data_IF_463867853381
#
_entry.id   IF_463867853381
#
_cell.length_a   1.000
_cell.length_b   1.000
_cell.length_c   1.000
_cell.angle_alpha   90.00
_cell.angle_beta   90.00
_cell.angle_gamma   90.00
#
_symmetry.space_group_name_H-M   'P 1'
#
loop_
_entity.id
_entity.type
_entity.pdbx_description
1 polymer ?
#
# COMPACT_ATOMS: atom_id res chain seq x y z
N UNK A 1 13.73 -3.63 1.55
CA UNK A 1 12.79 -2.96 0.71
C UNK A 1 11.88 -1.96 0.95
N UNK A 2 12.15 -1.29 -0.04
CA UNK A 2 11.09 -0.47 -0.10
C UNK A 2 9.42 -0.46 -1.12
N UNK A 3 8.67 -0.09 -0.30
CA UNK A 3 7.35 -0.39 -1.30
C UNK A 3 6.47 0.25 -2.15
N UNK A 4 6.77 0.53 -3.28
CA UNK A 4 6.71 1.78 -4.21
C UNK A 4 5.20 2.60 -3.97
N UNK A 5 4.92 2.86 -2.94
CA UNK A 5 3.93 4.44 -2.47
C UNK A 5 4.24 4.86 -1.18
N UNK A 6 5.09 4.84 -0.95
CA UNK A 6 5.20 4.79 1.30
C UNK A 6 6.47 6.19 0.83
N UNK A 7 7.21 6.88 -0.15
CA UNK A 7 7.35 7.88 -0.09
C UNK A 7 7.94 8.95 -1.33
N UNK A 8 7.77 10.31 -1.45
CA UNK A 8 9.02 10.36 -2.44
C UNK A 8 10.40 10.86 -2.47
N UNK A 9 10.91 10.06 -2.80
CA UNK A 9 12.73 9.98 -2.72
C UNK A 9 13.22 11.33 -2.87
N UNK A 10 12.74 12.19 -3.97
CA UNK A 10 13.30 13.67 -4.26
C UNK A 10 13.19 14.38 -2.73
N UNK A 11 11.87 14.48 -1.68
CA UNK A 11 12.16 14.65 -0.79
C UNK A 11 12.82 14.43 0.44
N UNK A 12 13.57 13.57 0.25
CA UNK A 12 14.95 13.54 1.26
C UNK A 12 16.23 13.88 1.29
N UNK A 13 16.72 13.98 2.59
CA UNK A 13 17.62 14.15 2.51
C UNK A 13 19.02 13.54 1.29
N UNK A 14 19.81 14.24 1.12
CA UNK A 14 21.04 13.77 0.53
C UNK A 14 22.21 12.36 0.62
N UNK A 15 21.98 12.68 2.27
CA UNK A 15 22.84 11.27 2.95
C UNK A 15 21.77 10.03 2.96
N UNK A 16 20.46 10.18 3.24
CA UNK A 16 19.61 9.32 2.89
C UNK A 16 19.27 8.87 1.57
N UNK A 17 19.24 9.41 0.58
CA UNK A 17 19.25 9.20 -0.68
C UNK A 17 20.81 8.50 -1.21
N UNK A 18 21.36 8.66 -0.54
CA UNK A 18 22.85 7.90 -0.90
C UNK A 18 22.94 6.61 -0.06
N UNK A 19 22.39 6.32 1.13
CA UNK A 19 22.36 5.01 1.51
C UNK A 19 21.13 4.36 0.95
N UNK A 20 19.93 4.73 0.53
CA UNK A 20 19.11 4.08 -0.28
C UNK A 20 19.84 3.73 -1.70
N UNK A 21 20.44 4.45 -2.32
CA UNK A 21 21.35 3.90 -3.29
C UNK A 21 22.93 2.90 -3.17
N UNK A 22 22.54 2.94 -2.26
CA UNK A 22 23.77 1.69 -1.63
C UNK A 22 22.89 0.22 -1.42
N UNK A 23 21.42 0.66 -0.96
CA UNK A 23 20.79 -0.45 -0.35
C UNK A 23 20.16 -1.21 -1.77
N UNK A 24 19.78 -0.20 -3.04
CA UNK A 24 19.63 -0.59 -4.22
C UNK A 24 20.17 -1.77 -5.04
N UNK A 25 21.73 -0.99 -4.79
CA UNK A 25 22.86 -1.62 -5.45
C UNK A 25 23.22 -3.33 -4.56
N UNK A 26 23.21 -3.29 -4.00
CA UNK A 26 23.55 -4.54 -2.73
C UNK A 26 22.50 -5.53 -3.12
N UNK A 27 21.38 -5.40 -3.69
CA UNK A 27 19.71 -6.14 -4.07
C UNK A 27 19.98 -6.64 -5.29
N UNK A 28 20.81 -5.79 -6.19
CA UNK A 28 20.59 -6.28 -7.42
C UNK A 28 21.74 -6.87 -7.64
N UNK A 29 22.97 -6.64 -7.01
CA UNK A 29 24.02 -7.63 -7.10
C UNK A 29 23.40 -8.71 -6.24
N UNK A 30 23.18 -8.98 -5.39
CA UNK A 30 22.31 -10.07 -4.51
C UNK A 30 21.71 -10.64 -5.60
N UNK A 31 20.15 -9.93 -6.40
CA UNK A 31 19.76 -10.73 -6.96
C UNK A 31 19.92 -11.48 -8.67
N UNK A 32 21.02 -10.37 -9.44
CA UNK A 32 21.27 -10.77 -10.24
C UNK A 32 22.99 -10.87 -10.61
N UNK A 33 23.65 -10.78 -9.52
CA UNK A 33 25.13 -11.09 -9.67
C UNK A 33 25.84 -9.76 -10.08
N UNK A 34 26.97 -10.01 -10.69
CA UNK A 34 27.71 -8.75 -11.54
C UNK A 34 27.18 -8.26 -12.41
N UNK A 35 26.99 -7.06 -12.38
CA UNK A 35 25.87 -5.81 -12.96
C UNK A 35 27.08 -5.67 -14.41
N UNK A 36 27.96 -6.07 -14.62
CA UNK A 36 29.12 -5.48 -15.93
C UNK A 36 28.48 -5.60 -16.94
N UNK A 37 28.65 -4.94 -18.11
CA UNK A 37 27.81 -5.41 -19.27
C UNK A 37 26.22 -5.35 -18.87
N UNK A 38 25.63 -5.31 -17.88
CA UNK A 38 24.31 -5.70 -17.88
C UNK A 38 23.66 -4.33 -18.48
N UNK A 39 22.37 -4.35 -19.66
CA UNK A 39 21.64 -3.14 -19.83
C UNK A 39 20.53 -3.41 -18.63
N UNK A 40 20.23 -2.10 -17.89
CA UNK A 40 19.29 -2.00 -16.83
C UNK A 40 18.40 -0.68 -17.58
N UNK A 41 17.85 -0.86 -17.92
CA UNK A 41 16.16 0.02 -17.48
C UNK A 41 15.56 0.83 -16.96
N UNK A 42 15.59 2.15 -16.59
CA UNK A 42 15.09 2.87 -15.63
C UNK A 42 13.53 3.42 -15.72
N UNK A 43 12.77 3.00 -15.55
CA UNK A 43 11.37 3.98 -15.51
C UNK A 43 10.82 4.81 -14.20
N UNK A 44 11.98 5.71 -13.87
CA UNK A 44 11.64 6.16 -12.75
C UNK A 44 11.83 7.72 -12.99
N UNK A 45 11.45 8.80 -11.83
CA UNK A 45 12.58 10.07 -12.42
C UNK A 45 13.11 10.30 -11.89
N UNK A 46 13.65 11.27 -12.73
CA UNK A 46 15.08 11.87 -11.56
C UNK A 46 15.47 12.10 -10.59
N UNK A 47 14.76 12.24 -9.98
CA UNK A 47 15.30 12.55 -8.60
C UNK A 47 15.17 10.93 -7.67
N UNK A 48 14.76 9.53 -8.38
CA UNK A 48 15.26 8.37 -8.23
C UNK A 48 16.44 7.74 -8.81
N UNK A 49 16.47 7.96 -9.84
CA UNK A 49 18.14 7.72 -10.64
C UNK A 49 19.18 8.74 -10.38
N UNK A 50 19.41 9.70 -9.82
CA UNK A 50 19.96 10.15 -9.91
C UNK A 50 20.80 9.37 -8.62
N UNK A 51 20.44 8.89 -7.43
CA UNK A 51 21.07 8.22 -6.28
C UNK A 51 21.49 7.03 -6.19
N UNK A 52 21.09 6.58 -8.03
CA UNK A 52 21.52 4.86 -8.40
C UNK A 52 22.49 4.95 -9.59
N UNK A 53 22.30 6.06 -10.39
CA UNK A 53 23.04 5.91 -11.78
C UNK A 53 24.64 6.01 -11.69
N UNK A 54 24.63 6.78 -10.94
CA UNK A 54 26.77 6.95 -11.12
C UNK A 54 27.20 5.51 -10.52
N UNK A 55 26.47 4.68 -9.45
CA UNK A 55 26.40 3.44 -9.14
C UNK A 55 26.72 2.49 -10.03
N UNK A 56 25.49 2.23 -10.65
CA UNK A 56 25.16 1.53 -11.86
C UNK A 56 26.47 1.74 -12.67
N UNK A 57 26.69 2.91 -13.49
CA UNK A 57 27.94 3.16 -14.14
C UNK A 57 28.94 2.48 -13.95
N UNK A 58 29.32 3.03 -12.60
CA UNK A 58 30.59 2.48 -11.63
C UNK A 58 30.56 0.70 -11.90
N UNK A 59 29.52 -0.02 -11.77
CA UNK A 59 29.60 -1.50 -11.84
C UNK A 59 29.54 -1.79 -12.99
N UNK A 60 30.12 -0.88 -13.85
CA UNK A 60 29.80 -1.34 -15.09
C UNK A 60 28.45 -1.74 -16.24
N UNK A 61 27.62 -1.25 -15.95
CA UNK A 61 26.62 -1.33 -16.09
C UNK A 61 25.66 -0.37 -17.49
N UNK A 62 25.16 -1.07 -18.42
CA UNK A 62 24.63 -0.08 -18.99
C UNK A 62 23.35 0.50 -18.92
N UNK A 63 23.51 2.10 -18.33
CA UNK A 63 21.74 2.15 -18.32
C UNK A 63 21.41 3.18 -18.97
N UNK A 64 20.11 2.46 -19.21
CA UNK A 64 19.13 2.80 -19.80
C UNK A 64 17.87 3.92 -19.35
N UNK A 65 17.43 5.35 -20.07
CA UNK A 65 16.43 6.09 -18.83
C UNK A 65 15.42 6.38 -20.52
N UNK A 66 14.85 5.39 -20.70
CA UNK A 66 13.52 5.64 -21.95
C UNK A 66 12.39 6.83 -21.59
N UNK A 67 12.13 6.68 -20.75
CA UNK A 67 11.44 7.55 -20.28
C UNK A 67 11.89 9.30 -19.99
N UNK A 68 12.87 9.37 -19.82
CA UNK A 68 13.43 10.80 -19.47
C UNK A 68 13.37 11.91 -20.58
N UNK A 69 12.91 12.71 -19.68
CA UNK A 69 12.63 13.78 -20.72
C UNK A 69 10.65 14.25 -21.24
N UNK A 70 10.23 12.91 -20.82
CA UNK A 70 8.87 12.87 -21.84
C UNK A 70 7.76 13.07 -20.21
N UNK A 71 6.52 14.07 -20.96
CA UNK A 71 5.72 14.39 -20.01
C UNK A 71 5.13 13.24 -19.75
N UNK A 72 3.70 13.48 -18.55
CA UNK A 72 3.27 12.40 -18.67
C UNK A 72 2.01 11.55 -19.62
N UNK A 73 1.56 12.46 -20.36
CA UNK A 73 1.02 11.36 -21.76
C UNK A 73 2.23 11.34 -22.13
N UNK A 74 2.71 11.25 -22.68
CA UNK A 74 3.53 11.13 -23.45
C UNK A 74 4.54 9.72 -22.93
N UNK A 75 4.50 9.25 -21.83
CA UNK A 75 5.18 8.46 -20.94
C UNK A 75 3.59 7.17 -21.11
N UNK A 76 2.50 7.93 -20.75
CA UNK A 76 1.15 6.43 -21.05
C UNK A 76 1.71 6.17 -22.72
N UNK A 77 1.73 7.03 -23.02
CA UNK A 77 1.66 6.93 -24.63
C UNK A 77 3.06 5.58 -24.99
N UNK A 78 4.01 5.58 -24.55
CA UNK A 78 5.03 4.80 -24.66
C UNK A 78 4.97 3.45 -24.25
N UNK A 79 4.02 3.18 -22.80
CA UNK A 79 3.98 2.69 -22.45
C UNK A 79 3.08 1.27 -23.31
N UNK A 80 2.12 1.85 -24.19
CA UNK A 80 1.19 1.88 -25.00
C UNK A 80 2.12 1.20 -26.60
N UNK A 81 2.70 1.83 -26.16
CA UNK A 81 3.60 1.50 -28.20
C UNK A 81 4.59 0.71 -27.80
N UNK A 82 5.52 1.00 -26.76
CA UNK A 82 6.71 -0.23 -26.43
C UNK A 82 5.99 -1.86 -25.65
N UNK A 83 5.30 -2.18 -26.56
CA UNK A 83 5.12 -3.75 -26.52
C UNK A 83 5.87 -4.20 -27.19
N UNK A 84 7.52 -4.00 -26.70
CA UNK A 84 8.31 -4.83 -27.36
C UNK A 84 9.08 -6.29 -26.71
N UNK A 85 8.06 -7.52 -27.17
CA UNK A 85 8.90 -8.61 -26.84
C UNK A 85 10.21 -8.63 -26.33
N UNK A 86 10.51 -9.12 -25.16
CA UNK A 86 11.76 -10.00 -24.62
C UNK A 86 12.10 -11.37 -25.14
N UNK A 87 12.92 -10.74 -26.22
CA UNK A 87 13.59 -11.84 -26.98
C UNK A 87 14.54 -12.58 -25.88
N UNK A 88 14.25 -14.15 -25.86
CA UNK A 88 15.46 -14.71 -25.30
C UNK A 88 14.07 -15.42 -23.78
N UNK A 89 12.92 -14.97 -23.86
CA UNK A 89 11.76 -16.23 -23.05
C UNK A 89 11.51 -17.23 -23.98
N UNK A 90 12.07 -18.02 -24.01
CA UNK A 90 11.99 -19.63 -24.79
C UNK A 90 9.94 -19.86 -24.80
N UNK A 91 8.98 -19.99 -25.66
CA UNK A 91 7.92 -19.89 -25.33
C UNK A 91 7.22 -20.67 -23.76
N UNK A 92 6.81 -19.86 -23.21
CA UNK A 92 6.18 -20.10 -21.91
C UNK A 92 5.13 -20.72 -22.85
N UNK A 93 4.46 -21.79 -22.60
CA UNK A 93 3.33 -22.20 -23.56
C UNK A 93 2.01 -20.68 -23.15
N UNK A 94 1.51 -20.16 -24.11
CA UNK A 94 0.43 -19.50 -23.68
C UNK A 94 -0.45 -20.27 -23.07
N UNK A 95 -0.39 -19.59 -21.73
CA UNK A 95 -1.44 -20.62 -20.77
C UNK A 95 -2.49 -19.57 -21.49
N UNK A 96 -3.17 -20.46 -22.35
CA UNK A 96 -4.09 -20.05 -23.19
C UNK A 96 -5.48 -20.00 -21.85
N UNK A 97 -5.97 -18.77 -21.55
CA UNK A 97 -6.76 -17.99 -21.35
C UNK A 97 -7.25 -19.02 -20.27
N UNK A 98 -6.99 -19.63 -18.96
CA UNK A 98 -7.01 -19.52 -18.23
C UNK A 98 -8.36 -19.34 -17.63
N UNK A 99 -9.92 -19.41 -17.65
CA UNK A 99 -10.70 -18.87 -18.25
C UNK A 99 -10.48 -18.19 -16.41
N UNK A 100 -10.45 -17.18 -16.50
CA UNK A 100 -10.66 -15.94 -15.40
C UNK A 100 -11.98 -16.83 -14.63
N UNK A 101 -11.64 -17.61 -13.77
CA UNK A 101 -13.09 -18.09 -13.13
C UNK A 101 -13.42 -16.37 -12.55
N UNK A 102 -14.22 -16.40 -13.03
CA UNK A 102 -15.37 -15.16 -12.57
C UNK A 102 -15.17 -15.26 -11.32
N UNK A 103 -15.20 -14.38 -10.25
CA UNK A 103 -15.12 -14.22 -8.82
C UNK A 103 -16.79 -14.04 -8.82
N UNK A 104 -17.26 -15.25 -8.17
CA UNK A 104 -18.74 -15.54 -7.93
C UNK A 104 -19.46 -14.15 -7.24
N UNK A 105 -20.43 -13.17 -7.83
CA UNK A 105 -20.77 -12.27 -6.73
C UNK A 105 -21.00 -12.59 -4.94
N UNK A 106 -21.07 -13.84 -4.98
CA UNK A 106 -21.82 -14.65 -3.69
C UNK A 106 -20.75 -14.57 -2.93
N UNK A 107 -19.39 -14.48 -3.42
CA UNK A 107 -18.00 -14.93 -2.78
C UNK A 107 -18.40 -13.16 -2.19
N UNK A 108 -18.00 -12.15 -3.31
CA UNK A 108 -17.66 -10.91 -2.94
C UNK A 108 -18.87 -10.44 -1.99
N UNK A 109 -19.94 -10.92 -1.77
CA UNK A 109 -21.45 -10.70 -1.05
C UNK A 109 -21.02 -11.22 0.31
N UNK A 110 -20.32 -12.42 0.52
CA UNK A 110 -19.85 -12.98 2.00
C UNK A 110 -18.67 -11.87 2.58
N UNK A 111 -17.80 -11.86 1.84
CA UNK A 111 -16.63 -11.05 2.40
C UNK A 111 -17.25 -9.51 3.05
N UNK A 112 -17.81 -9.01 2.06
CA UNK A 112 -18.27 -7.98 2.93
C UNK A 112 -19.01 -8.38 3.90
N UNK A 113 -19.50 -8.93 3.98
CA UNK A 113 -20.57 -9.32 5.23
C UNK A 113 -19.99 -9.98 6.17
N UNK A 114 -18.79 -10.81 6.06
CA UNK A 114 -17.86 -10.88 7.11
C UNK A 114 -16.51 -9.34 7.64
N UNK A 115 -16.42 -8.65 6.40
CA UNK A 115 -15.86 -7.26 7.08
C UNK A 115 -16.57 -6.18 7.37
N UNK A 116 -18.29 -6.40 7.23
CA UNK A 116 -19.26 -5.90 8.18
C UNK A 116 -20.07 -6.58 9.30
N UNK A 117 -19.22 -7.40 10.14
CA UNK A 117 -19.70 -7.78 11.05
C UNK A 117 -18.70 -7.55 12.37
N UNK A 118 -19.59 -6.36 13.29
CA UNK A 118 -18.73 -5.99 14.23
C UNK A 118 -18.65 -6.66 15.15
N UNK A 119 -19.43 -7.93 15.36
CA UNK A 119 -19.71 -8.65 16.48
C UNK A 119 -18.14 -9.89 16.64
N UNK A 120 -17.41 -9.71 15.28
CA UNK A 120 -16.44 -10.42 15.04
C UNK A 120 -15.14 -9.29 15.48
N UNK A 121 -15.28 -8.14 15.30
CA UNK A 121 -14.41 -6.87 15.59
C UNK A 121 -13.44 -6.86 16.86
N UNK A 122 -12.29 -7.29 16.89
CA UNK A 122 -11.87 -7.19 18.26
C UNK A 122 -11.07 -5.84 18.39
N UNK A 123 -10.81 -5.29 19.41
CA UNK A 123 -9.11 -4.55 19.96
C UNK A 123 -8.04 -5.07 19.41
N UNK A 124 -7.51 -4.05 19.41
CA UNK A 124 -5.43 -4.11 19.11
C UNK A 124 -5.18 -4.83 20.61
N UNK A 125 -5.17 -4.53 21.04
CA UNK A 125 -5.50 -5.70 22.24
C UNK A 125 -5.58 -7.07 22.31
N UNK A 126 -6.54 -7.11 21.99
CA UNK A 126 -7.27 -8.98 21.88
C UNK A 126 -6.87 -9.54 20.63
N UNK A 127 -7.04 -8.68 19.48
CA UNK A 127 -6.23 -9.49 18.36
C UNK A 127 -4.73 -9.67 18.51
N UNK A 128 -3.79 -8.77 19.12
CA UNK A 128 -2.17 -8.98 19.59
C UNK A 128 -2.07 -10.33 20.16
N UNK A 129 -2.96 -10.37 21.78
CA UNK A 129 -3.21 -11.71 22.33
C UNK A 129 -3.47 -12.57 21.99
N UNK A 130 -4.64 -12.99 20.76
CA UNK A 130 -4.52 -14.34 19.69
C UNK A 130 -3.48 -14.61 18.87
N UNK A 131 -2.69 -13.74 18.85
CA UNK A 131 -1.39 -14.09 18.11
C UNK A 131 -1.44 -14.48 16.75
N UNK A 132 -0.65 -15.02 15.71
CA UNK A 132 -0.21 -15.12 14.59
C UNK A 132 -1.38 -16.42 13.77
N UNK A 133 -2.03 -17.34 14.53
CA UNK A 133 -2.31 -18.30 14.48
C UNK A 133 -3.76 -18.43 13.57
N UNK A 134 -3.23 -19.16 11.90
CA UNK A 134 -4.57 -18.92 11.04
C UNK A 134 -4.25 -17.32 10.29
N UNK A 135 -3.21 -16.50 10.47
CA UNK A 135 -3.09 -15.04 9.86
C UNK A 135 -1.72 -14.70 9.23
N UNK A 136 -0.48 -16.10 9.22
CA UNK A 136 0.08 -16.23 8.72
C UNK A 136 -0.35 -16.06 6.95
N UNK A 137 -1.05 -16.00 6.37
CA UNK A 137 -1.87 -16.21 5.26
C UNK A 137 -2.70 -14.70 4.61
N UNK A 138 -2.74 -14.35 3.34
CA UNK A 138 -3.00 -13.64 2.83
C UNK A 138 -4.61 -12.83 3.19
N UNK A 139 -5.23 -11.94 2.69
CA UNK A 139 -6.57 -11.45 3.17
C UNK A 139 -6.99 -10.67 3.03
N UNK A 140 -8.32 -10.09 3.56
CA UNK A 140 -8.73 -8.94 3.72
C UNK A 140 -8.78 -8.14 5.56
N UNK A 141 -9.04 -6.87 5.72
CA UNK A 141 -9.37 -6.71 6.42
C UNK A 141 -10.48 -5.24 6.51
N UNK A 142 -10.92 -5.09 7.77
CA UNK A 142 -11.36 -3.71 8.07
C UNK A 142 -11.43 -3.29 9.68
N UNK A 143 -10.99 -1.92 9.35
CA UNK A 143 -11.12 -0.98 11.00
C UNK A 143 -12.47 -0.43 11.08
N UNK A 144 -12.97 -0.99 12.24
CA UNK A 144 -13.41 0.15 12.75
C UNK A 144 -12.92 1.22 13.77
N UNK A 145 -14.38 1.82 14.21
CA UNK A 145 -14.33 3.09 15.36
C UNK A 145 -15.72 2.94 16.31
N UNK A 146 -15.38 3.48 17.36
CA UNK A 146 -16.68 3.67 18.55
C UNK A 146 -17.12 4.92 18.45
N UNK A 147 -17.85 5.43 19.06
CA UNK A 147 -18.34 6.89 19.04
C UNK A 147 -17.34 7.74 19.15
N UNK A 148 -16.97 7.89 20.45
CA UNK A 148 -15.70 8.71 20.90
C UNK A 148 -14.54 9.25 19.70
N UNK A 149 -14.23 8.19 19.01
CA UNK A 149 -13.46 8.32 18.27
C UNK A 149 -13.68 8.83 16.85
N UNK A 150 -15.37 8.32 16.03
CA UNK A 150 -16.17 9.27 15.41
C UNK A 150 -15.90 10.23 15.32
N UNK A 151 -16.72 11.29 16.52
CA UNK A 151 -16.94 12.36 16.89
C UNK A 151 -15.20 12.95 16.57
N UNK A 152 -13.93 12.40 17.13
CA UNK A 152 -12.79 13.01 17.20
C UNK A 152 -12.29 13.35 15.41
N UNK A 153 -12.53 12.06 15.16
CA UNK A 153 -12.04 12.42 13.52
C UNK A 153 -12.80 13.45 12.99
N UNK A 154 -14.10 13.11 13.29
CA UNK A 154 -15.50 14.34 12.60
C UNK A 154 -14.56 15.52 12.90
N UNK A 155 -14.43 16.19 14.13
CA UNK A 155 -13.53 17.39 14.55
C UNK A 155 -12.65 17.99 13.43
N UNK A 156 -11.71 16.94 13.03
CA UNK A 156 -10.53 16.67 12.55
C UNK A 156 -10.53 17.19 10.65
N UNK A 157 -11.77 16.29 10.13
CA UNK A 157 -12.33 16.26 9.14
C UNK A 157 -13.38 17.44 8.38
N UNK A 158 -13.66 18.07 9.66
CA UNK A 158 -14.90 18.89 9.29
C UNK A 158 -16.35 18.33 8.63
N UNK A 159 -16.60 16.96 8.91
CA UNK A 159 -17.61 16.20 8.06
C UNK A 159 -17.28 15.07 8.73
N UNK A 160 -19.07 14.66 9.31
CA UNK A 160 -19.42 13.57 10.26
C UNK A 160 -18.82 12.44 9.65
N UNK A 161 -18.43 11.75 10.58
CA UNK A 161 -17.91 10.38 10.68
C UNK A 161 -18.75 9.47 11.40
N UNK A 162 -19.63 8.38 11.23
CA UNK A 162 -20.00 8.05 11.43
C UNK A 162 -19.39 7.00 12.40
N UNK A 163 -19.83 6.51 13.62
CA UNK A 163 -19.39 5.32 13.87
C UNK A 163 -19.35 4.12 13.22
N UNK A 164 -18.36 3.01 13.25
CA UNK A 164 -18.71 1.89 12.44
C UNK A 164 -16.93 1.85 11.51
N UNK A 165 -17.45 0.80 10.72
CA UNK A 165 -16.67 1.08 9.99
C UNK A 165 -15.66 1.86 8.89
N UNK A 166 -14.73 2.06 9.46
CA UNK A 166 -14.02 3.29 8.43
C UNK A 166 -13.11 3.38 7.39
N UNK A 167 -12.39 1.98 7.55
CA UNK A 167 -11.65 1.45 6.66
C UNK A 167 -10.83 0.37 6.25
N UNK A 168 -10.75 -0.23 4.99
CA UNK A 168 -10.76 -1.56 4.75
C UNK A 168 -9.32 -1.93 3.70
N UNK A 169 -8.82 -2.60 3.90
CA UNK A 169 -7.83 -2.91 2.79
C UNK A 169 -7.42 -4.70 2.63
N UNK A 170 -6.77 -4.92 1.68
CA UNK A 170 -5.63 -6.50 1.98
C UNK A 170 -4.46 -6.66 2.06
N UNK A 171 -4.15 -7.26 2.85
CA UNK A 171 -2.78 -8.43 3.08
C UNK A 171 -2.41 -9.54 1.87
N UNK A 172 -1.29 -8.96 1.52
CA UNK A 172 -0.81 -10.45 0.53
C UNK A 172 -0.95 -10.83 -0.96
N UNK A 173 -1.84 -9.60 -1.22
CA UNK A 173 -2.27 -9.98 -2.75
C UNK A 173 -1.15 -10.36 -4.06
N UNK A 174 -1.72 -11.02 -4.54
CA UNK A 174 -0.29 -11.02 -5.68
C UNK A 174 -0.60 -10.44 -6.79
N UNK A 175 0.92 -9.46 -7.39
CA UNK A 175 0.78 -8.24 -7.94
C UNK A 175 0.52 -8.66 -9.47
N UNK A 176 -0.70 -8.43 -10.05
CA UNK A 176 -0.84 -8.49 -11.50
C UNK A 176 -0.05 -8.57 -12.48
N UNK A 177 0.69 -7.34 -12.24
CA UNK A 177 1.86 -6.98 -13.24
C UNK A 177 2.96 -7.51 -13.22
N UNK A 178 3.43 -8.22 -12.59
CA UNK A 178 4.79 -9.32 -12.13
C UNK A 178 4.50 -10.73 -11.97
N UNK A 179 3.25 -11.02 -11.59
CA UNK A 179 3.04 -12.88 -11.24
C UNK A 179 3.64 -12.82 -9.68
N UNK A 180 4.36 -12.01 -9.33
CA UNK A 180 4.93 -11.75 -8.28
C UNK A 180 4.03 -12.09 -6.64
N UNK A 181 3.54 -13.18 -6.02
CA UNK A 181 3.06 -13.20 -4.98
C UNK A 181 3.92 -12.17 -3.59
N UNK A 182 2.90 -11.58 -2.60
CA UNK A 182 3.38 -10.70 -2.20
C UNK A 182 3.60 -11.41 -0.72
N UNK A 183 4.77 -10.83 0.02
CA UNK A 183 5.05 -12.04 1.34
C UNK A 183 4.70 -11.58 2.55
N UNK A 184 3.88 -10.42 2.17
CA UNK A 184 2.98 -9.88 3.39
C UNK A 184 1.69 -10.74 4.15
N UNK A 185 1.52 -10.74 5.00
CA UNK A 185 0.53 -11.48 5.96
C UNK A 185 -0.56 -10.53 6.71
N UNK A 186 -1.83 -11.44 6.77
CA UNK A 186 -2.14 -10.73 7.90
C UNK A 186 -2.07 -10.30 8.78
N UNK A 187 -1.11 -11.21 9.37
CA UNK A 187 -0.20 -10.87 10.64
C UNK A 187 0.42 -10.01 10.62
N UNK A 188 1.50 -9.83 9.33
CA UNK A 188 2.33 -8.68 9.42
C UNK A 188 2.08 -7.44 8.89
N UNK A 189 1.36 -7.77 7.93
CA UNK A 189 0.22 -6.25 7.74
C UNK A 189 -0.27 -5.60 9.29
N UNK A 190 -1.73 -6.22 10.31
CA UNK A 190 -2.00 -5.73 11.21
C UNK A 190 -1.01 -5.43 12.62
N UNK A 191 -0.49 -6.28 12.93
CA UNK A 191 0.32 -6.44 13.99
C UNK A 191 1.83 -5.84 13.98
N UNK A 192 2.69 -5.98 12.71
CA UNK A 192 3.68 -5.51 12.42
C UNK A 192 3.82 -3.84 12.02
N UNK A 193 2.55 -3.46 11.00
CA UNK A 193 2.36 -2.71 10.30
C UNK A 193 1.78 -1.34 10.94
N UNK A 194 0.32 -1.89 11.12
CA UNK A 194 -0.22 -1.24 11.78
C UNK A 194 -0.31 -0.82 13.07
N UNK A 195 -0.15 -1.61 14.16
CA UNK A 195 0.09 -1.48 15.54
C UNK A 195 1.80 -1.66 16.07
N UNK A 196 2.59 -2.13 15.37
CA UNK A 196 4.07 -2.02 15.90
C UNK A 196 4.63 -1.20 15.31
N UNK A 197 4.22 -0.47 14.68
CA UNK A 197 5.16 0.89 13.76
C UNK A 197 5.31 2.37 13.84
N UNK A 198 5.72 3.09 13.42
CA UNK A 198 5.39 4.62 13.39
C UNK A 198 4.99 4.68 11.88
N UNK A 199 3.60 5.79 12.00
CA UNK A 199 2.96 6.48 11.18
C UNK A 199 3.57 6.92 9.56
N UNK A 200 5.17 7.14 9.80
CA UNK A 200 5.42 7.61 8.96
C UNK A 200 5.81 6.37 7.24
N UNK A 201 5.31 5.07 7.75
CA UNK A 201 5.43 4.29 7.22
C UNK A 201 3.96 3.42 6.44
N UNK A 202 2.81 4.02 7.06
CA UNK A 202 1.44 3.25 6.85
C UNK A 202 0.60 3.82 6.29
N UNK A 203 -0.14 4.10 5.26
CA UNK A 203 -1.30 5.04 4.62
C UNK A 203 -2.44 5.39 5.57
N UNK A 204 -2.89 4.06 6.12
CA UNK A 204 -4.11 4.09 7.68
C UNK A 204 -3.57 4.92 8.55
N UNK A 205 -2.47 4.64 9.22
CA UNK A 205 -1.73 5.93 10.39
C UNK A 205 -1.59 6.92 9.78
N UNK A 206 -0.79 7.49 8.87
CA UNK A 206 -0.89 8.69 8.07
C UNK A 206 -2.01 9.54 8.20
N UNK A 207 -3.11 8.87 7.51
CA UNK A 207 -4.78 9.29 7.63
C UNK A 207 -5.32 9.58 9.45
N UNK A 208 -5.12 8.99 9.83
CA UNK A 208 -5.83 9.10 11.26
C UNK A 208 -4.74 10.21 11.98
N UNK A 209 -3.45 9.92 11.91
CA UNK A 209 -2.82 10.92 12.97
C UNK A 209 -2.83 12.45 11.94
N UNK A 210 -2.86 12.52 10.88
CA UNK A 210 -3.04 13.78 9.93
C UNK A 210 -4.46 14.48 10.50
N UNK A 211 -5.87 14.00 11.01
CA UNK A 211 -6.82 14.22 11.39
C UNK A 211 -6.86 14.61 12.85
N UNK A 212 -6.10 13.51 13.75
CA UNK A 212 -5.23 14.03 14.77
C UNK A 212 -5.16 15.25 15.03
N UNK A 213 -3.94 15.41 13.88
CA UNK A 213 -2.97 16.69 14.13
C UNK A 213 -3.68 17.65 14.32
N UNK A 214 -4.44 17.81 13.28
CA UNK A 214 -5.28 19.03 12.97
C UNK A 214 -6.22 19.19 13.54
N UNK A 215 -6.86 18.69 14.59
CA UNK A 215 -7.57 18.41 15.70
C UNK A 215 -6.81 19.08 17.04
N UNK A 216 -6.00 19.08 17.28
CA UNK A 216 -5.03 19.04 18.39
C UNK A 216 -3.85 20.80 17.93
N UNK A 217 -4.50 20.96 16.87
CA UNK A 217 -3.38 22.13 15.98
C UNK A 217 -2.03 21.85 16.02
N UNK A 218 -1.58 20.96 15.85
CA UNK A 218 -0.26 20.30 16.12
C UNK A 218 0.22 20.60 14.63
N UNK A 219 1.91 21.10 14.80
CA UNK A 219 2.01 20.94 13.38
C UNK A 219 2.74 19.72 12.84
N UNK A 220 2.91 18.06 13.62
CA UNK A 220 3.30 17.40 13.21
C UNK A 220 2.36 15.72 14.17
N UNK A 221 2.79 14.52 13.57
CA UNK A 221 1.89 13.77 13.85
C UNK A 221 2.31 13.09 14.96
N UNK A 222 1.75 13.06 16.50
CA UNK A 222 2.47 12.51 17.32
C UNK A 222 1.92 10.91 17.55
N UNK A 223 2.94 10.14 17.62
CA UNK A 223 2.75 8.49 17.09
C UNK A 223 2.48 8.02 18.65
N UNK A 224 2.97 8.75 20.09
CA UNK A 224 2.52 8.30 21.04
C UNK A 224 1.22 8.01 21.07
N UNK A 225 0.72 9.54 20.85
CA UNK A 225 -0.89 9.35 21.09
C UNK A 225 -1.51 9.29 20.10
N UNK A 226 -1.41 8.96 18.87
CA UNK A 226 -1.85 8.29 17.81
C UNK A 226 -1.88 6.34 18.12
N UNK A 227 -1.27 6.09 18.54
CA UNK A 227 -0.57 4.50 18.84
C UNK A 227 -1.72 4.12 20.41
N UNK A 228 -2.22 5.08 21.06
CA UNK A 228 -2.64 5.07 22.29
C UNK A 228 -4.25 4.66 21.73
N UNK A 229 -4.25 6.19 21.10
CA UNK A 229 -5.81 6.30 20.40
C UNK A 229 -6.27 5.73 19.32
N UNK A 230 -5.35 4.53 18.80
CA UNK A 230 -6.07 3.62 18.00
C UNK A 230 -5.89 2.24 18.97
N UNK A 231 -5.28 2.10 19.96
CA UNK A 231 -5.58 1.12 21.34
C UNK A 231 -6.83 1.36 21.95
N UNK A 232 -7.18 2.40 21.87
CA UNK A 232 -8.53 2.62 22.82
C UNK A 232 -9.98 2.51 21.62
N UNK A 233 -9.94 3.27 20.66
CA UNK A 233 -11.23 3.81 19.98
C UNK A 233 -11.38 2.78 18.54
N UNK A 234 -10.26 2.11 17.91
CA UNK A 234 -10.40 1.07 17.40
C UNK A 234 -10.76 -0.38 17.47
N UNK A 235 -10.85 -0.90 16.52
CA UNK A 235 -11.49 -2.46 16.87
C UNK A 235 -11.50 -2.37 14.87
N UNK A 236 -11.32 -4.52 15.40
CA UNK A 236 -10.77 -4.76 13.64
C UNK A 236 -11.10 -5.85 13.31
N UNK A 237 -11.62 -6.50 12.09
CA UNK A 237 -11.75 -7.97 11.66
C UNK A 237 -10.57 -8.16 10.30
N UNK A 238 -10.15 -9.19 10.97
CA UNK A 238 -9.28 -9.72 9.55
C UNK A 238 -10.13 -11.19 8.99
N UNK A 239 -9.98 -11.27 7.78
CA UNK A 239 -10.71 -12.00 7.16
C UNK A 239 -9.31 -12.95 6.51
N UNK A 240 -9.00 -13.81 6.68
CA UNK A 240 -7.97 -14.85 5.66
C UNK A 240 -8.76 -15.29 4.63
N UNK A 241 -8.00 -15.46 3.37
CA UNK A 241 -8.25 -15.41 2.03
C UNK A 241 -7.36 -16.03 1.24
N UNK A 242 -7.61 -17.43 1.53
CA UNK A 242 -6.44 -19.08 0.56
C UNK A 242 -5.73 -18.68 -0.71
N UNK A 243 -6.66 -17.94 -1.54
CA UNK A 243 -6.31 -18.21 -2.81
C UNK A 243 -5.91 -16.34 -3.31
N UNK A 244 -4.66 -16.17 -2.93
CA UNK A 244 -4.01 -14.61 -3.19
C UNK A 244 -4.62 -14.26 -4.85
N UNK A 245 -4.52 -15.02 -6.23
CA UNK A 245 -4.78 -14.68 -6.86
C UNK A 245 -6.35 -13.77 -6.99
N UNK A 246 -7.08 -14.17 -6.26
CA UNK A 246 -8.22 -13.54 -6.69
C UNK A 246 -8.53 -12.12 -5.92
N UNK A 247 -7.86 -11.88 -5.10
CA UNK A 247 -7.39 -10.75 -3.87
C UNK A 247 -7.38 -9.14 -4.67
N UNK A 248 -6.47 -9.26 -5.57
CA UNK A 248 -6.38 -7.57 -6.28
C UNK A 248 -7.95 -7.18 -7.19
N UNK A 249 -8.22 -8.29 -7.69
CA UNK A 249 -9.38 -8.19 -8.48
C UNK A 249 -10.45 -8.16 -7.34
N UNK A 250 -11.15 -8.58 -6.64
CA UNK A 250 -11.92 -8.49 -5.23
C UNK A 250 -11.69 -7.60 -4.63
N UNK A 251 -10.87 -6.60 -4.35
CA UNK A 251 -10.18 -5.17 -3.69
C UNK A 251 -11.45 -4.20 -3.95
N UNK A 252 -11.16 -4.10 -5.29
CA UNK A 252 -11.81 -3.04 -6.22
C UNK A 252 -13.58 -3.28 -5.70
N UNK A 253 -13.83 -3.97 -5.78
CA UNK A 253 -15.65 -4.75 -5.78
C UNK A 253 -16.31 -4.73 -4.53
N UNK A 254 -14.88 -5.00 -3.27
CA UNK A 254 -15.08 -5.72 -1.95
C UNK A 254 -15.32 -3.70 -1.36
N UNK A 255 -14.45 -3.20 -1.78
CA UNK A 255 -14.25 -1.60 -1.55
C UNK A 255 -15.60 -0.79 -1.87
N UNK A 256 -15.75 -0.89 -3.50
CA UNK A 256 -16.81 -0.37 -4.04
C UNK A 256 -18.52 -0.72 -2.68
N UNK A 257 -18.54 -2.03 -2.71
CA UNK A 257 -19.59 -2.39 -1.49
C UNK A 257 -19.73 -1.56 -0.41
N UNK A 258 -18.38 -1.37 0.36
CA UNK A 258 -17.90 -1.37 1.52
C UNK A 258 -18.09 0.08 1.61
N UNK A 259 -17.69 1.16 0.75
CA UNK A 259 -17.18 2.52 0.60
C UNK A 259 -16.70 3.18 1.95
N UNK A 260 -15.75 2.66 2.33
CA UNK A 260 -15.24 2.89 3.72
C UNK A 260 -14.77 4.54 3.77
N UNK A 261 -15.18 5.36 4.66
CA UNK A 261 -15.02 7.01 4.54
C UNK A 261 -13.30 7.42 4.33
N UNK A 262 -12.26 6.20 4.75
CA UNK A 262 -11.01 6.90 4.67
C UNK A 262 -10.29 6.38 4.06
N UNK A 263 -10.89 5.49 2.89
CA UNK A 263 -10.29 4.90 1.61
C UNK A 263 -9.81 6.18 0.78
N UNK A 264 -8.96 6.15 0.45
CA UNK A 264 -8.26 7.01 -0.69
C UNK A 264 -8.33 6.32 -1.72
N UNK A 265 -7.59 5.59 -2.36
CA UNK A 265 -7.46 4.72 -3.57
C UNK A 265 -8.62 3.52 -3.51
N UNK A 266 -8.88 3.55 -5.40
CA UNK A 266 -9.73 2.59 -5.78
C UNK A 266 -11.51 3.62 -4.76
N UNK A 267 -11.75 4.53 -4.77
CA UNK A 267 -12.97 5.21 -4.22
C UNK A 267 -13.24 6.62 -5.34
N UNK A 268 -14.66 6.71 -5.01
CA UNK A 268 -14.80 8.30 -5.50
C UNK A 268 -14.45 9.22 -4.26
N UNK A 269 -13.83 10.37 -5.32
CA UNK A 269 -13.38 12.18 -4.73
C UNK A 269 -14.85 12.10 -4.23
N UNK A 270 -14.96 12.13 -2.94
CA UNK A 270 -15.97 12.95 -1.80
C UNK A 270 -15.05 14.17 -1.40
N UNK A 271 -16.10 15.53 -0.65
CA UNK A 271 -15.37 16.02 0.11
C UNK A 271 -14.61 15.70 1.25
N UNK A 272 -15.01 14.72 2.34
CA UNK A 272 -14.76 14.40 3.57
C UNK A 272 -13.14 13.18 2.64
N UNK A 273 -12.93 13.02 1.56
CA UNK A 273 -11.65 12.40 1.17
C UNK A 273 -10.77 13.01 0.07
N UNK A 274 -11.20 13.91 0.03
CA UNK A 274 -10.29 15.35 -0.44
C UNK A 274 -9.64 16.39 0.60
N UNK A 275 -10.86 16.23 1.81
CA UNK A 275 -9.90 16.82 2.70
C UNK A 275 -8.86 16.17 3.64
N UNK A 276 -9.66 14.24 3.60
CA UNK A 276 -8.21 14.02 3.86
C UNK A 276 -6.96 13.61 3.16
N UNK A 277 -7.11 13.98 1.94
CA UNK A 277 -5.88 14.19 0.96
C UNK A 277 -4.89 15.10 1.27
N UNK A 278 -5.69 16.58 1.83
CA UNK A 278 -5.23 17.77 2.17
C UNK A 278 -4.54 17.71 3.57
N UNK A 279 -4.96 17.08 4.63
CA UNK A 279 -4.35 17.04 5.41
C UNK A 279 -3.07 16.16 5.53
N UNK A 280 -3.37 14.77 4.99
CA UNK A 280 -1.92 14.08 4.58
C UNK A 280 -0.95 14.90 3.74
N UNK A 281 -1.33 15.50 3.15
CA UNK A 281 -0.53 16.03 2.53
C UNK A 281 0.19 17.19 3.65
N UNK A 282 0.06 17.80 4.03
CA UNK A 282 0.11 19.07 5.30
C UNK A 282 1.34 18.50 6.36
N UNK A 283 0.60 16.72 6.20
CA UNK A 283 0.95 16.16 7.35
C UNK A 283 2.19 15.34 6.89
N UNK A 284 2.92 15.01 5.45
CA UNK A 284 3.78 14.47 5.01
C UNK A 284 4.84 14.35 5.58
#
# INVERSE_FOLDING_TARGET
MIEPYERHLASMTLVYRADWGERVMAKLESLLGDLCAKRIEIHARAGYIDAIKGRLAASGAVVVEPLAGLTLGERLAWYRDAIVPFPDSAPVPAVADSPAVPVRPEAIHRLVQLLRDELSAMTPAEFLARGREGLDVPGLYSWWIDGTGADELSLGLGEVVEPGLIYAGLAGATWVRSGRRSRNTLWGRLAGMHLGSRHKFWIFRRSLGSILAAVRGTDAIDEEHLTAWMREHLRLVAVPVEDADVLDRLETDVLAQLDPPLNLAKMPKTTMRRRLSQLRCRYS
#
